data_IF_356475916481
#
_entry.id   IF_356475916481
#
_cell.length_a   1.000
_cell.length_b   1.000
_cell.length_c   1.000
_cell.angle_alpha   90.00
_cell.angle_beta   90.00
_cell.angle_gamma   90.00
#
_symmetry.space_group_name_H-M   'P 1'
#
loop_
_entity.id
_entity.type
_entity.pdbx_description
1 polymer ?
#
# COMPACT_ATOMS: atom_id res chain seq x y z
N UNK A 1 -3.51 -32.18 -8.77
CA UNK A 1 -4.02 -30.87 -9.44
C UNK A 1 -3.74 -29.60 -7.97
N UNK A 2 -3.34 -28.68 -8.28
CA UNK A 2 -2.29 -27.64 -8.05
C UNK A 2 -3.35 -27.12 -6.52
N UNK A 3 -3.08 -27.81 -5.09
CA UNK A 3 -3.79 -27.28 -3.71
C UNK A 3 -3.26 -25.80 -3.31
N UNK A 4 -4.54 -25.13 -3.81
CA UNK A 4 -4.62 -23.64 -4.06
C UNK A 4 -4.40 -23.48 -2.23
N UNK A 5 -5.23 -24.17 -1.35
CA UNK A 5 -5.31 -24.04 -0.23
C UNK A 5 -3.49 -23.72 0.47
N UNK A 6 -3.09 -24.82 0.69
CA UNK A 6 -1.86 -25.40 1.19
C UNK A 6 -1.16 -23.78 0.90
N UNK A 7 -1.15 -23.19 -1.01
CA UNK A 7 -0.03 -22.60 -1.37
C UNK A 7 -0.63 -21.20 -0.85
N UNK A 8 -1.58 -20.75 -0.69
CA UNK A 8 -2.27 -19.66 0.13
C UNK A 8 -2.17 -19.20 1.34
N UNK A 9 -2.34 -20.39 1.72
CA UNK A 9 -1.61 -20.49 3.51
C UNK A 9 0.23 -20.01 3.51
N UNK A 10 0.73 -21.05 2.87
CA UNK A 10 2.26 -20.62 2.95
C UNK A 10 2.51 -19.47 2.54
N UNK A 11 1.85 -18.53 1.14
CA UNK A 11 2.40 -17.45 1.01
C UNK A 11 1.87 -16.35 2.06
N UNK A 12 0.84 -16.37 2.61
CA UNK A 12 0.01 -15.82 3.52
C UNK A 12 0.63 -15.38 5.16
N UNK A 13 1.10 -17.08 5.49
CA UNK A 13 2.08 -16.75 6.55
C UNK A 13 3.21 -16.67 6.29
N UNK A 14 3.57 -17.11 4.94
CA UNK A 14 5.55 -16.62 4.99
C UNK A 14 5.77 -15.31 5.32
N UNK A 15 5.72 -15.37 6.94
CA UNK A 15 6.68 -14.12 7.66
C UNK A 15 8.05 -13.31 6.95
N UNK A 16 8.75 -13.90 5.95
CA UNK A 16 9.61 -13.49 5.34
C UNK A 16 9.57 -12.60 4.04
N UNK A 17 8.34 -12.76 3.15
CA UNK A 17 7.77 -11.98 2.10
C UNK A 17 6.97 -11.22 2.17
N UNK A 18 5.98 -11.54 3.50
CA UNK A 18 4.40 -11.33 3.73
C UNK A 18 4.45 -10.66 4.68
N UNK A 19 5.32 -10.01 5.93
CA UNK A 19 5.04 -9.70 7.33
C UNK A 19 3.94 -8.74 7.47
N UNK A 20 2.92 -9.02 6.82
CA UNK A 20 1.69 -7.68 7.25
C UNK A 20 1.14 -8.20 8.77
N UNK A 21 1.60 -8.95 9.39
CA UNK A 21 1.01 -9.93 11.04
C UNK A 21 2.16 -9.44 11.74
N UNK A 22 3.61 -9.17 11.44
CA UNK A 22 4.19 -9.04 12.48
C UNK A 22 4.45 -7.58 13.27
N UNK A 23 4.83 -7.66 14.07
CA UNK A 23 4.50 -6.38 14.92
C UNK A 23 5.99 -5.20 14.16
N UNK A 24 5.96 -3.78 14.44
CA UNK A 24 6.84 -3.18 13.15
C UNK A 24 7.75 -3.07 14.31
N UNK A 25 8.46 -3.55 15.73
CA UNK A 25 9.30 -3.73 16.35
C UNK A 25 10.33 -4.85 16.28
N UNK A 26 9.34 -5.64 15.51
CA UNK A 26 10.19 -7.14 15.36
C UNK A 26 10.97 -7.32 13.66
N UNK A 27 10.40 -6.35 13.25
CA UNK A 27 10.81 -6.57 11.76
C UNK A 27 12.38 -6.20 10.98
N UNK A 28 12.61 -7.24 10.36
CA UNK A 28 13.93 -7.37 9.86
C UNK A 28 14.42 -6.28 8.82
N UNK A 29 15.23 -5.55 7.91
CA UNK A 29 15.32 -4.94 7.04
C UNK A 29 14.54 -5.77 5.80
N UNK A 30 14.90 -6.44 5.80
CA UNK A 30 14.57 -7.32 4.16
C UNK A 30 12.99 -7.46 4.21
N UNK A 31 12.33 -7.96 5.33
CA UNK A 31 10.96 -7.90 5.64
C UNK A 31 10.37 -6.14 5.23
N UNK A 32 11.24 -5.58 5.86
CA UNK A 32 10.64 -4.39 5.89
C UNK A 32 10.45 -3.47 4.30
N UNK A 33 11.77 -3.79 3.55
CA UNK A 33 11.79 -3.66 2.20
C UNK A 33 10.94 -4.59 0.97
N UNK A 34 10.36 -5.83 1.62
CA UNK A 34 9.00 -6.31 1.00
C UNK A 34 8.01 -5.30 1.59
N UNK A 35 7.66 -5.39 2.09
CA UNK A 35 6.30 -4.43 2.64
C UNK A 35 6.47 -3.16 2.34
N UNK A 36 7.26 -2.08 2.10
CA UNK A 36 7.39 -0.63 1.53
C UNK A 36 7.22 -1.17 0.15
N UNK A 37 7.72 -2.24 -0.73
CA UNK A 37 8.14 -2.12 -2.21
C UNK A 37 6.13 -2.64 -2.61
N UNK A 38 5.80 -3.71 -1.75
CA UNK A 38 4.62 -4.29 -1.66
C UNK A 38 3.61 -2.98 -1.68
N UNK A 39 3.68 -2.43 -0.54
CA UNK A 39 2.65 -0.79 -0.59
C UNK A 39 2.72 0.22 -1.51
N UNK A 40 4.02 0.44 -1.54
CA UNK A 40 4.25 1.15 -3.32
C UNK A 40 3.80 0.75 -4.31
N UNK A 41 3.85 -0.56 -4.77
CA UNK A 41 3.38 -1.05 -6.36
C UNK A 41 2.29 -0.96 -5.97
N UNK A 42 0.96 -1.41 -4.72
CA UNK A 42 -0.45 -0.91 -4.94
C UNK A 42 -0.58 0.23 -5.13
N UNK A 43 -0.19 1.37 -4.43
CA UNK A 43 -0.65 2.53 -4.39
C UNK A 43 -0.08 3.19 -5.42
N UNK A 44 0.89 2.93 -5.98
CA UNK A 44 1.43 3.68 -7.51
C UNK A 44 0.55 3.17 -8.27
N UNK A 45 -0.15 1.62 -8.47
CA UNK A 45 -1.00 1.21 -9.48
C UNK A 45 -2.28 1.71 -9.48
N UNK A 46 -3.07 1.85 -7.94
CA UNK A 46 -4.12 2.50 -7.74
C UNK A 46 -4.32 4.49 -8.21
N UNK A 47 -3.19 4.92 -8.00
CA UNK A 47 -3.02 6.52 -8.49
C UNK A 47 -2.86 6.62 -9.51
N UNK A 48 -2.04 5.77 -10.53
CA UNK A 48 -1.49 5.67 -11.64
C UNK A 48 -2.80 5.63 -12.08
N UNK A 49 -3.95 4.61 -11.82
CA UNK A 49 -4.93 4.49 -12.83
C UNK A 49 -5.75 5.38 -12.97
N UNK A 50 -6.01 6.07 -11.44
CA UNK A 50 -6.72 7.69 -10.86
C UNK A 50 -6.00 8.60 -11.81
N UNK A 51 -4.97 8.92 -12.15
CA UNK A 51 -4.32 9.70 -13.02
C UNK A 51 -5.09 9.73 -14.19
N UNK A 52 -4.65 8.78 -14.94
CA UNK A 52 -5.04 8.52 -16.35
C UNK A 52 -6.87 8.63 -16.49
N UNK A 53 -6.92 8.13 -15.59
CA UNK A 53 -8.90 7.97 -15.70
C UNK A 53 -9.21 9.50 -15.08
N UNK A 54 -8.54 10.67 -14.82
CA UNK A 54 -9.09 11.77 -14.06
C UNK A 54 -8.51 12.98 -15.70
N UNK A 55 -7.60 12.04 -16.57
CA UNK A 55 -7.38 13.48 -17.20
C UNK A 55 -8.48 12.76 -18.82
N UNK A 56 -9.14 11.52 -18.56
CA UNK A 56 -10.10 11.01 -19.46
C UNK A 56 -11.31 11.89 -19.10
N UNK A 57 -11.94 11.70 -19.97
CA UNK A 57 -13.62 11.83 -20.25
C UNK A 57 -14.55 10.62 -19.83
N UNK A 58 -13.49 9.71 -19.50
CA UNK A 58 -14.19 8.36 -18.82
C UNK A 58 -14.64 8.27 -17.76
N UNK A 59 -14.09 9.37 -17.03
CA UNK A 59 -14.14 8.97 -15.27
C UNK A 59 -15.48 9.70 -14.90
N UNK A 60 -16.68 9.55 -13.64
CA UNK A 60 -17.72 9.87 -13.15
C UNK A 60 -17.47 10.95 -12.88
N UNK A 61 -16.37 12.20 -13.00
CA UNK A 61 -16.50 13.47 -12.92
C UNK A 61 -15.80 14.22 -14.16
N UNK A 62 -15.49 13.31 -14.89
CA UNK A 62 -15.14 13.73 -16.23
C UNK A 62 -13.74 14.30 -16.12
N UNK A 63 -13.44 15.41 -17.23
CA UNK A 63 -11.97 15.77 -17.17
C UNK A 63 -11.75 17.00 -16.29
N UNK A 64 -10.62 16.22 -15.01
CA UNK A 64 -10.36 16.91 -13.99
C UNK A 64 -8.47 17.21 -13.76
N UNK A 65 -7.92 18.13 -14.67
CA UNK A 65 -6.47 18.13 -14.55
C UNK A 65 -5.87 18.20 -13.20
N UNK A 66 -6.47 18.97 -12.07
CA UNK A 66 -5.65 18.71 -10.57
C UNK A 66 -6.01 17.75 -9.78
N UNK A 67 -6.74 16.64 -10.20
CA UNK A 67 -7.05 15.38 -9.13
C UNK A 67 -5.70 14.76 -10.26
N UNK A 68 -5.58 14.82 -11.80
CA UNK A 68 -4.81 13.82 -11.99
C UNK A 68 -3.16 14.46 -11.78
N UNK A 69 -2.91 15.39 -11.63
CA UNK A 69 -1.77 16.44 -10.95
C UNK A 69 -1.47 15.53 -9.91
N UNK A 70 -2.17 15.51 -8.89
CA UNK A 70 -2.12 15.53 -7.55
C UNK A 70 -2.06 13.73 -7.84
N UNK A 71 -2.28 12.86 -8.18
CA UNK A 71 -2.50 11.50 -8.25
C UNK A 71 -1.27 11.39 -9.02
N UNK A 72 -0.96 12.16 -10.28
CA UNK A 72 0.86 11.27 -10.69
C UNK A 72 1.41 11.76 -9.59
N UNK A 73 1.54 13.14 -8.99
CA UNK A 73 2.77 13.22 -8.08
C UNK A 73 2.75 12.57 -6.54
N UNK A 74 1.34 11.72 -6.74
CA UNK A 74 1.82 10.41 -5.58
C UNK A 74 2.25 9.55 -6.08
N UNK A 75 1.93 8.66 -7.88
CA UNK A 75 2.49 8.05 -8.09
C UNK A 75 4.10 8.14 -8.44
N UNK A 76 4.67 9.52 -8.59
CA UNK A 76 5.77 9.60 -8.37
C UNK A 76 6.56 9.74 -7.20
N UNK A 77 5.97 10.14 -6.62
CA UNK A 77 6.06 9.61 -5.10
C UNK A 77 6.40 7.96 -4.23
N UNK A 78 5.63 7.42 -4.92
CA UNK A 78 5.52 5.89 -4.74
C UNK A 78 6.84 5.10 -5.17
N UNK A 79 7.07 5.78 -6.30
CA UNK A 79 8.42 5.11 -6.88
C UNK A 79 9.39 5.81 -5.85
N UNK A 80 9.59 7.15 -5.95
CA UNK A 80 10.36 7.63 -4.92
C UNK A 80 10.68 6.84 -3.08
N UNK A 81 9.88 6.63 -3.07
CA UNK A 81 9.41 5.89 -1.35
C UNK A 81 10.00 4.67 -1.45
N UNK A 82 9.44 3.87 -2.69
CA UNK A 82 10.24 2.24 -2.92
C UNK A 82 11.66 2.67 -3.07
N UNK A 83 12.48 3.28 -3.57
CA UNK A 83 14.21 3.37 -3.49
C UNK A 83 14.42 4.15 -2.19
N UNK A 84 14.00 5.05 -1.74
CA UNK A 84 14.59 5.96 -0.68
C UNK A 84 14.06 5.39 0.33
N UNK A 85 13.09 4.66 0.44
CA UNK A 85 12.72 4.67 2.07
C UNK A 85 12.27 5.63 3.12
N UNK A 86 12.18 7.39 2.25
CA UNK A 86 12.36 8.14 3.42
C UNK A 86 10.93 8.38 4.07
N UNK A 87 11.15 8.82 5.40
CA UNK A 87 10.24 9.30 6.23
C UNK A 87 9.59 10.46 6.11
N UNK A 88 10.03 11.33 5.18
CA UNK A 88 8.77 12.57 4.54
C UNK A 88 8.46 12.15 3.17
N UNK A 89 8.65 10.76 2.41
CA UNK A 89 7.66 10.30 1.43
C UNK A 89 6.78 9.64 1.95
N UNK A 90 7.17 8.95 2.86
CA UNK A 90 5.36 8.46 3.62
C UNK A 90 4.70 9.10 4.10
N UNK A 91 5.00 10.06 4.65
CA UNK A 91 4.00 10.72 5.12
C UNK A 91 2.97 11.85 4.13
N UNK A 92 3.92 12.45 2.84
CA UNK A 92 3.29 12.95 1.15
C UNK A 92 2.31 11.20 1.06
N UNK A 93 2.45 10.21 1.09
CA UNK A 93 1.75 8.92 0.52
C UNK A 93 0.23 9.26 1.69
N UNK A 94 0.46 9.20 2.80
CA UNK A 94 -0.27 9.28 4.28
C UNK A 94 -1.40 10.08 3.69
N UNK A 95 -0.82 11.19 3.35
CA UNK A 95 -1.82 12.25 2.53
C UNK A 95 -2.84 11.58 1.68
N UNK A 96 -2.72 10.92 1.00
CA UNK A 96 -3.58 10.26 -0.19
C UNK A 96 -4.97 9.61 0.03
N UNK A 97 -4.72 9.07 1.04
CA UNK A 97 -6.16 8.15 1.62
C UNK A 97 -6.89 9.36 2.34
N UNK A 98 -5.81 9.97 3.15
CA UNK A 98 -7.14 11.56 3.58
C UNK A 98 -7.73 12.30 2.53
N UNK A 99 -7.22 12.87 1.66
CA UNK A 99 -7.48 13.20 0.61
C UNK A 99 -8.90 12.62 -0.22
N UNK A 100 -8.72 11.55 -0.27
CA UNK A 100 -10.17 10.66 -0.58
C UNK A 100 -11.03 10.37 0.70
N UNK A 101 -10.46 10.38 1.84
CA UNK A 101 -12.04 10.32 2.79
C UNK A 101 -12.40 11.80 2.59
N UNK A 102 -11.49 12.82 2.73
CA UNK A 102 -11.75 14.53 2.40
C UNK A 102 -12.99 14.22 1.31
N UNK A 103 -12.51 13.54 0.14
CA UNK A 103 -13.46 14.35 -0.65
C UNK A 103 -14.77 13.15 -0.48
N UNK A 104 -14.49 12.06 -0.26
CA UNK A 104 -15.63 11.31 -0.53
C UNK A 104 -16.89 11.72 0.69
N UNK A 105 -16.45 12.57 1.88
CA UNK A 105 -17.11 13.04 2.98
C UNK A 105 -17.78 14.56 2.25
N UNK A 106 -17.27 15.58 1.28
CA UNK A 106 -17.53 16.36 0.74
C UNK A 106 -18.40 16.26 -0.95
N UNK A 107 -18.26 14.92 -1.28
CA UNK A 107 -18.73 15.24 -2.89
C UNK A 107 -19.57 13.95 -2.99
N UNK A 108 -18.86 12.62 -1.95
CA UNK A 108 -19.54 11.38 -1.91
C UNK A 108 -20.51 10.65 -1.01
N UNK A 109 -21.17 11.63 -0.21
CA UNK A 109 -21.98 11.56 0.81
C UNK A 109 -23.97 12.12 -0.14
N UNK A 110 -23.98 12.52 -1.26
CA UNK A 110 -25.27 12.45 -2.08
C UNK A 110 -26.09 11.71 -2.30
N UNK A 111 -26.80 11.86 -3.07
CA UNK A 111 -27.97 11.29 -2.73
C UNK A 111 -28.12 10.22 -4.47
N UNK A 112 -27.62 10.13 -4.79
CA UNK A 112 -27.18 9.63 -6.58
C UNK A 112 -26.26 8.17 -6.29
N UNK A 113 -25.33 8.02 -5.04
CA UNK A 113 -24.49 7.48 -4.83
C UNK A 113 -25.47 6.21 -3.97
N UNK A 114 -24.84 4.68 -4.39
CA UNK A 114 -25.41 3.36 -3.18
C UNK A 114 -24.60 3.53 -2.37
N UNK A 115 -25.26 3.49 -1.14
CA UNK A 115 -24.65 3.82 0.36
C UNK A 115 -23.86 2.42 0.64
N UNK A 116 -24.21 0.91 -0.56
CA UNK A 116 -23.30 0.33 -0.28
C UNK A 116 -22.21 0.65 -0.59
N UNK A 117 -21.98 1.07 -1.88
CA UNK A 117 -20.86 1.82 -2.84
C UNK A 117 -19.34 2.62 -1.97
N UNK A 118 -20.15 3.53 -0.82
CA UNK A 118 -19.76 4.67 -0.74
C UNK A 118 -19.37 4.05 0.92
N UNK A 119 -20.14 3.12 1.55
CA UNK A 119 -19.70 2.82 2.89
C UNK A 119 -18.17 1.44 2.32
N UNK A 120 -18.12 0.98 0.98
CA UNK A 120 -17.39 -0.44 1.04
C UNK A 120 -16.13 0.27 0.49
N UNK A 121 -15.63 1.97 -0.25
CA UNK A 121 -15.09 2.85 -0.54
C UNK A 121 -14.15 3.39 0.66
N UNK A 122 -15.70 3.85 1.22
CA UNK A 122 -14.80 4.78 2.89
C UNK A 122 -14.15 3.34 3.74
N UNK A 123 -14.32 2.31 4.04
CA UNK A 123 -13.97 1.07 4.40
C UNK A 123 -12.41 0.82 4.07
N UNK A 124 -12.39 0.73 2.79
CA UNK A 124 -11.48 0.72 2.12
C UNK A 124 -9.92 1.90 2.18
N UNK A 125 -10.78 2.77 2.27
CA UNK A 125 -9.97 4.37 2.90
C UNK A 125 -9.52 4.16 3.60
N UNK A 126 -10.41 4.03 5.04
CA UNK A 126 -9.76 3.87 6.33
C UNK A 126 -8.61 2.83 6.56
N UNK A 127 -8.92 1.76 6.04
CA UNK A 127 -8.21 0.53 6.30
C UNK A 127 -6.81 1.10 5.60
N UNK A 128 -6.87 1.93 4.52
CA UNK A 128 -5.43 2.29 3.66
C UNK A 128 -5.22 3.31 4.54
N UNK A 129 -5.43 4.17 5.23
CA UNK A 129 -5.52 5.23 6.03
C UNK A 129 -4.65 4.53 7.74
N UNK A 130 -5.45 3.53 8.24
CA UNK A 130 -4.72 2.78 8.89
C UNK A 130 -3.30 2.17 8.94
N UNK A 131 -3.37 1.55 7.40
CA UNK A 131 -2.32 0.96 7.05
C UNK A 131 -1.05 1.87 6.73
N UNK A 132 -1.24 3.16 6.30
CA UNK A 132 -0.49 4.26 6.03
C UNK A 132 0.70 4.41 7.09
N UNK A 133 -0.10 4.44 8.46
CA UNK A 133 -0.01 4.75 9.90
C UNK A 133 1.36 3.39 10.07
N UNK A 134 1.26 2.50 10.17
CA UNK A 134 1.94 1.07 10.10
C UNK A 134 3.22 1.44 8.90
N UNK A 135 2.90 2.36 7.65
CA UNK A 135 4.05 2.15 6.99
C UNK A 135 5.13 3.69 7.13
N UNK A 136 4.40 4.65 7.81
CA UNK A 136 5.03 6.12 8.13
C UNK A 136 6.06 5.67 9.46
N UNK A 137 5.33 4.33 10.43
CA UNK A 137 6.45 4.01 11.54
C UNK A 137 7.46 3.11 10.98
N UNK A 138 6.91 2.39 10.54
CA UNK A 138 8.35 1.66 9.42
C UNK A 138 9.08 2.51 8.84
N UNK A 139 8.99 3.29 8.06
CA UNK A 139 10.22 4.24 7.40
C UNK A 139 10.43 5.17 8.80
N UNK A 140 10.29 5.50 9.91
CA UNK A 140 11.01 6.51 10.91
C UNK A 140 12.03 5.56 11.96
N UNK A 141 11.64 4.05 11.43
CA UNK A 141 12.88 2.89 12.46
C UNK A 141 13.58 1.89 11.46
N UNK A 142 13.50 2.22 10.02
CA UNK A 142 13.64 1.96 8.76
C UNK A 142 15.51 2.24 9.04
N UNK A 143 16.02 3.21 9.26
CA UNK A 143 17.51 3.46 9.43
C UNK A 143 17.94 2.53 10.66
N UNK A 144 17.41 2.12 11.78
CA UNK A 144 18.21 1.23 12.67
C UNK A 144 17.79 -0.13 12.59
N UNK A 145 16.59 -0.58 11.39
CA UNK A 145 16.82 -2.08 11.67
C UNK A 145 17.79 -3.19 11.41
N UNK A 146 18.15 -4.13 11.73
CA UNK A 146 18.94 -4.72 11.68
C UNK A 146 19.00 -5.67 10.40
N UNK A 147 20.16 -5.51 9.84
CA UNK A 147 20.52 -6.23 8.06
C UNK A 147 20.15 -7.66 9.08
N UNK A 148 19.26 -8.05 7.76
CA UNK A 148 19.31 -9.41 8.39
C UNK A 148 20.24 -10.45 7.86
N UNK A 149 20.86 -11.29 8.76
CA UNK A 149 21.92 -12.20 8.72
C UNK A 149 21.43 -13.35 8.29
N UNK A 150 22.18 -13.90 7.45
CA UNK A 150 22.14 -15.13 6.89
C UNK A 150 21.09 -16.22 8.06
N UNK A 151 22.09 -16.64 9.38
CA UNK A 151 21.93 -17.42 10.63
C UNK A 151 20.39 -17.69 10.34
N UNK A 152 19.43 -17.13 10.42
CA UNK A 152 18.10 -17.40 10.55
C UNK A 152 17.36 -18.18 9.74
N UNK A 153 17.91 -18.63 8.50
CA UNK A 153 17.50 -19.43 7.51
C UNK A 153 18.11 -20.74 7.67
N UNK A 154 16.94 -21.87 8.35
CA UNK A 154 16.67 -23.28 7.66
C UNK A 154 16.81 -22.84 6.31
N UNK A 155 17.92 -23.79 5.85
CA UNK A 155 17.82 -23.64 4.33
C UNK A 155 16.38 -24.47 3.90
N UNK A 156 15.61 -24.25 3.27
CA UNK A 156 14.98 -24.26 2.16
C UNK A 156 15.04 -26.16 2.04
N UNK A 157 14.38 -27.19 2.79
CA UNK A 157 14.39 -28.19 2.70
C UNK A 157 13.56 -28.59 1.34
N UNK A 158 14.16 -27.99 0.00
CA UNK A 158 13.37 -28.56 -1.08
C UNK A 158 12.91 -30.06 -0.35
N UNK A 159 11.62 -30.14 -0.74
CA UNK A 159 10.99 -31.54 -0.10
C UNK A 159 11.39 -33.01 -0.90
N UNK A 160 11.95 -33.33 -0.64
CA UNK A 160 12.85 -34.59 -1.16
C UNK A 160 11.67 -35.14 -1.97
N UNK A 161 11.79 -35.41 -3.28
CA UNK A 161 10.82 -36.07 -4.11
C UNK A 161 10.00 -36.85 -3.39
#
# INVERSE_FOLDING_TARGET
MLDWESLFKRYIWDDRTTPYLVPVSRLNRQQADYEILAYSIFLGILFGVVSVTALSNSGPHGYSPNMALYAFTVTCTTILFGYTKSYPASLYLSAAPLAGIAYLVFYGLGSDRELVDTLLIGGALVLLLWYSARIIRLARIYPTLPEGGDDATPRRRLSKR
#
